data_IF_087002776985
#
_entry.id   IF_087002776985
#
_cell.length_a   1.000
_cell.length_b   1.000
_cell.length_c   1.000
_cell.angle_alpha   90.00
_cell.angle_beta   90.00
_cell.angle_gamma   90.00
#
_symmetry.space_group_name_H-M   'P 1'
#
loop_
_entity.id
_entity.type
_entity.pdbx_description
1 polymer ?
#
# COMPACT_ATOMS: atom_id res chain seq x y z
N UNK A 1 7.44 -20.70 16.57
CA UNK A 1 6.90 -19.34 16.19
C UNK A 1 6.07 -19.77 15.10
N UNK A 2 4.73 -19.31 15.26
CA UNK A 2 3.38 -19.70 15.11
C UNK A 2 3.86 -19.45 12.89
N UNK A 3 3.87 -20.01 12.43
CA UNK A 3 3.71 -19.40 11.40
C UNK A 3 2.25 -18.83 11.02
N UNK A 4 2.13 -17.31 10.95
CA UNK A 4 1.11 -17.28 10.40
C UNK A 4 1.10 -16.96 9.05
N UNK A 5 0.88 -18.31 8.50
CA UNK A 5 0.40 -18.08 6.87
C UNK A 5 -0.21 -16.89 6.43
N UNK A 6 0.44 -16.32 5.45
CA UNK A 6 -0.34 -15.34 4.91
C UNK A 6 -1.47 -15.37 4.43
N UNK A 7 -2.60 -14.33 3.83
CA UNK A 7 -3.98 -14.32 3.66
C UNK A 7 -3.69 -15.05 2.32
N UNK A 8 -4.66 -15.67 1.83
CA UNK A 8 -4.82 -16.32 0.37
C UNK A 8 -4.85 -14.59 -0.78
N UNK A 9 -3.83 -14.94 -2.02
CA UNK A 9 -3.74 -13.61 -2.50
C UNK A 9 -5.11 -13.38 -3.17
N UNK A 10 -5.78 -12.04 -3.49
CA UNK A 10 -6.50 -11.76 -4.50
C UNK A 10 -5.25 -11.91 -5.85
N UNK A 11 -6.11 -12.40 -6.98
CA UNK A 11 -5.18 -12.34 -8.29
C UNK A 11 -5.32 -10.95 -8.88
N UNK A 12 -4.98 -10.27 -9.80
CA UNK A 12 -4.76 -9.25 -10.63
C UNK A 12 -4.41 -9.46 -11.57
N UNK A 13 -4.77 -8.69 -12.75
CA UNK A 13 -4.72 -9.15 -14.09
C UNK A 13 -4.69 -10.74 -14.24
N UNK A 14 -3.54 -11.28 -15.67
CA UNK A 14 -3.49 -12.34 -16.17
C UNK A 14 -2.67 -13.21 -16.61
N UNK A 15 -1.93 -14.03 -16.01
CA UNK A 15 -0.47 -14.74 -16.49
C UNK A 15 -0.75 -15.24 -17.84
N UNK A 16 0.27 -15.02 -18.61
CA UNK A 16 0.77 -14.80 -19.58
C UNK A 16 1.92 -15.72 -19.98
N UNK A 17 1.91 -16.92 -20.11
CA UNK A 17 3.17 -18.14 -20.54
C UNK A 17 3.63 -17.41 -21.56
N UNK A 18 3.37 -16.33 -22.23
CA UNK A 18 4.39 -16.16 -22.92
C UNK A 18 5.59 -14.94 -22.38
N UNK A 19 5.18 -14.46 -21.31
CA UNK A 19 5.87 -13.10 -20.90
C UNK A 19 6.85 -13.94 -19.81
N UNK A 20 7.96 -13.14 -19.71
CA UNK A 20 9.05 -13.31 -18.80
C UNK A 20 8.78 -12.34 -18.11
N UNK A 21 8.67 -12.55 -16.51
CA UNK A 21 8.28 -11.50 -15.41
C UNK A 21 8.96 -11.41 -14.77
N UNK A 22 9.36 -10.03 -14.38
CA UNK A 22 10.33 -9.29 -13.26
C UNK A 22 9.44 -9.82 -11.79
N UNK A 23 10.19 -10.26 -11.15
CA UNK A 23 9.70 -10.47 -9.82
C UNK A 23 10.26 -9.74 -9.29
N UNK A 24 8.53 -9.08 -8.06
CA UNK A 24 9.17 -8.23 -6.74
C UNK A 24 7.92 -8.49 -5.54
N UNK A 25 8.65 -8.38 -4.57
CA UNK A 25 7.75 -8.03 -3.46
C UNK A 25 7.79 -6.66 -2.83
N UNK A 26 6.41 -6.53 -2.89
CA UNK A 26 6.13 -4.90 -2.08
C UNK A 26 5.42 -5.48 -0.64
N UNK A 27 5.85 -4.12 0.36
CA UNK A 27 4.76 -4.01 1.60
C UNK A 27 3.81 -2.81 1.27
N UNK A 28 2.46 -3.06 1.73
CA UNK A 28 1.77 -1.88 1.58
C UNK A 28 1.10 -1.69 3.24
N UNK A 29 0.85 -0.32 3.78
CA UNK A 29 0.51 0.15 5.19
C UNK A 29 -0.95 1.04 5.04
N UNK A 30 -1.96 0.39 5.85
CA UNK A 30 -2.78 1.57 6.74
C UNK A 30 -2.57 1.91 7.79
N UNK A 31 -1.93 3.50 8.13
CA UNK A 31 -1.88 3.77 9.35
C UNK A 31 -2.73 5.33 9.31
N UNK A 32 -3.37 4.76 10.62
CA UNK A 32 -4.38 5.66 11.49
C UNK A 32 -3.70 6.59 12.66
N UNK A 33 -4.05 7.45 12.37
CA UNK A 33 -3.58 9.01 13.38
C UNK A 33 -4.51 8.89 14.25
N UNK A 34 -4.07 9.69 15.28
CA UNK A 34 -5.38 9.67 16.37
C UNK A 34 -6.80 10.56 15.90
N UNK A 35 -7.08 11.07 15.00
CA UNK A 35 -8.16 11.14 14.87
C UNK A 35 -8.92 10.60 13.30
N UNK A 36 -8.49 9.15 13.73
CA UNK A 36 -8.85 7.97 12.54
C UNK A 36 -8.87 8.26 11.13
N UNK A 37 -8.23 8.46 10.70
CA UNK A 37 -7.66 9.39 9.76
C UNK A 37 -6.14 8.49 8.83
N UNK A 38 -6.37 7.96 7.98
CA UNK A 38 -5.28 7.52 6.90
C UNK A 38 -4.46 8.08 5.99
N UNK A 39 -3.32 7.91 5.63
CA UNK A 39 -2.37 8.47 4.86
C UNK A 39 -3.02 7.75 3.59
N UNK A 40 -3.11 8.50 2.63
CA UNK A 40 -3.03 8.31 1.04
C UNK A 40 -2.62 9.04 0.05
N UNK A 41 -1.41 8.30 -0.95
CA UNK A 41 -0.57 8.88 -1.37
C UNK A 41 -1.28 9.31 -2.98
N UNK A 42 -0.99 10.19 -3.70
CA UNK A 42 -1.95 10.63 -4.86
C UNK A 42 -0.41 10.88 -5.85
N UNK A 43 -0.78 10.50 -6.91
CA UNK A 43 0.28 10.54 -8.18
C UNK A 43 -0.23 11.67 -9.18
N UNK A 44 0.52 12.96 -8.70
CA UNK A 44 -0.75 14.13 -9.59
C UNK A 44 -0.83 13.85 -11.13
N UNK A 45 0.32 13.40 -11.52
CA UNK A 45 0.25 13.45 -13.44
C UNK A 45 -0.22 12.16 -13.63
N UNK A 46 -0.25 11.43 -13.19
CA UNK A 46 -1.11 9.65 -13.41
C UNK A 46 -2.31 10.10 -13.14
N UNK A 47 -2.38 10.96 -12.42
CA UNK A 47 -4.40 10.47 -11.85
C UNK A 47 -5.29 10.10 -10.84
N UNK A 48 -4.10 8.75 -9.92
CA UNK A 48 -4.61 7.95 -8.90
C UNK A 48 -4.31 8.46 -7.93
N UNK A 49 -4.62 7.30 -6.63
CA UNK A 49 -4.53 7.32 -5.44
C UNK A 49 -3.61 5.94 -5.52
N UNK A 50 -2.95 5.88 -4.33
CA UNK A 50 -2.30 4.35 -3.59
C UNK A 50 -1.80 4.62 -2.32
N UNK A 51 -1.92 3.36 -1.90
CA UNK A 51 -1.41 3.10 -0.01
C UNK A 51 -0.05 3.69 -0.09
N UNK A 52 0.50 4.01 1.11
CA UNK A 52 1.99 4.10 1.53
C UNK A 52 2.35 2.42 1.28
N UNK A 53 3.61 2.90 0.66
CA UNK A 53 4.64 1.42 0.15
C UNK A 53 5.15 1.19 -1.31
N UNK A 54 6.17 0.20 -1.08
CA UNK A 54 7.18 0.21 -2.11
C UNK A 54 7.45 -1.11 -1.98
N UNK A 55 8.76 -1.13 -2.46
CA UNK A 55 9.14 -2.52 -3.03
C UNK A 55 10.21 -3.55 -1.50
N UNK A 56 10.17 -4.44 -1.18
CA UNK A 56 10.61 -4.99 -0.14
C UNK A 56 12.88 -5.16 -0.60
N UNK A 57 13.62 -5.03 -0.04
CA UNK A 57 14.88 -5.10 -0.27
C UNK A 57 15.42 -6.24 0.29
N UNK A 58 16.28 -7.18 -0.28
CA UNK A 58 16.84 -8.42 0.40
C UNK A 58 17.37 -8.49 1.74
N UNK A 59 17.10 -9.50 2.72
CA UNK A 59 17.01 -9.49 3.96
C UNK A 59 16.22 -8.55 4.62
N UNK A 60 15.59 -7.34 3.71
CA UNK A 60 14.10 -6.59 4.72
C UNK A 60 12.72 -7.40 5.42
N UNK A 61 12.50 -6.91 6.41
CA UNK A 61 11.82 -7.76 7.00
C UNK A 61 10.24 -7.24 6.31
N UNK A 62 8.86 -7.86 5.89
CA UNK A 62 7.85 -6.80 5.45
C UNK A 62 7.42 -5.48 6.52
N UNK A 63 7.19 -5.92 7.24
CA UNK A 63 6.82 -4.85 7.99
C UNK A 63 7.92 -3.66 8.40
N UNK A 64 9.55 -3.95 8.21
CA UNK A 64 10.41 -3.20 7.85
C UNK A 64 10.28 -2.25 6.70
N UNK A 65 9.74 -2.89 5.72
CA UNK A 65 9.29 -2.07 4.81
C UNK A 65 8.46 -1.27 4.36
N UNK A 66 7.16 -1.72 5.17
CA UNK A 66 5.98 -0.76 5.15
C UNK A 66 6.53 0.53 6.54
N UNK A 67 7.35 0.06 7.18
CA UNK A 67 7.86 1.67 7.82
C UNK A 67 8.08 2.29 7.05
N UNK A 68 9.39 2.17 6.47
CA UNK A 68 10.20 2.91 5.73
C UNK A 68 9.54 3.50 4.71
N UNK A 69 8.65 2.85 4.23
CA UNK A 69 8.10 3.27 2.46
C UNK A 69 6.99 4.51 3.54
N UNK A 70 6.42 4.19 4.63
CA UNK A 70 5.49 5.43 4.96
C UNK A 70 6.57 6.24 5.64
N UNK A 71 7.75 6.68 5.88
CA UNK A 71 8.28 7.33 6.54
C UNK A 71 9.25 8.33 4.90
N UNK A 72 9.40 7.78 3.95
CA UNK A 72 10.15 7.89 2.82
C UNK A 72 8.57 9.00 2.13
N UNK A 73 7.90 8.43 1.64
CA UNK A 73 6.52 8.64 1.07
C UNK A 73 5.79 10.23 1.79
N UNK A 74 5.65 9.92 3.11
CA UNK A 74 4.84 11.10 4.29
C UNK A 74 5.89 11.65 5.37
N UNK A 75 6.74 11.09 5.56
CA UNK A 75 7.47 11.58 6.93
C UNK A 75 7.21 11.30 7.95
N UNK A 76 6.17 10.69 8.20
CA UNK A 76 5.43 9.91 9.18
C UNK A 76 5.57 9.04 9.77
N UNK A 77 6.06 8.57 10.86
CA UNK A 77 6.54 7.55 12.39
C UNK A 77 5.34 6.82 12.25
N UNK A 78 5.42 5.16 12.06
CA UNK A 78 4.25 4.26 12.40
C UNK A 78 4.74 3.09 13.25
N UNK A 79 4.02 2.82 14.21
CA UNK A 79 4.28 1.56 14.59
C UNK A 79 2.88 0.44 14.25
N UNK A 80 3.75 -1.09 13.95
CA UNK A 80 2.42 -1.81 13.04
C UNK A 80 1.82 -2.86 14.04
N UNK A 81 0.74 -2.94 14.04
CA UNK A 81 -0.53 -3.38 14.84
C UNK A 81 -0.11 -5.18 14.69
N UNK A 82 0.71 -5.45 15.14
CA UNK A 82 1.67 -6.65 15.19
C UNK A 82 0.69 -8.14 15.44
N UNK A 83 -0.37 -7.90 16.30
CA UNK A 83 -1.60 -9.05 16.82
C UNK A 83 -2.38 -9.14 15.37
N UNK A 84 -2.38 -8.27 14.34
CA UNK A 84 -3.27 -8.35 13.53
C UNK A 84 -2.01 -9.24 12.27
N UNK A 85 -0.92 -9.29 12.04
CA UNK A 85 -0.16 -10.02 10.86
C UNK A 85 -0.29 -9.30 9.89
N UNK A 86 -0.31 -9.67 8.72
CA UNK A 86 -0.59 -9.58 7.42
C UNK A 86 -1.84 -9.52 7.33
N UNK A 87 -2.51 -8.65 7.09
CA UNK A 87 -3.94 -8.77 7.01
C UNK A 87 -4.55 -8.69 5.47
N UNK A 88 -3.87 -8.44 4.52
CA UNK A 88 -4.67 -9.02 3.26
C UNK A 88 -2.87 -9.18 2.19
N UNK A 89 -3.45 -9.81 0.96
CA UNK A 89 -2.27 -10.07 -0.05
C UNK A 89 -3.11 -9.85 -1.51
N UNK A 90 -1.57 -9.35 -2.32
CA UNK A 90 -2.43 -9.65 -3.72
C UNK A 90 -0.98 -10.09 -4.37
N UNK A 91 -1.86 -10.80 -5.68
CA UNK A 91 -0.48 -11.29 -6.97
C UNK A 91 -0.74 -10.88 -8.02
N UNK A 92 -0.36 -9.85 -8.62
CA UNK A 92 -0.71 -9.14 -10.10
C UNK A 92 0.24 -9.48 -11.17
N UNK A 93 -0.06 -9.85 -11.90
CA UNK A 93 0.05 -10.06 -13.47
C UNK A 93 0.06 -9.07 -14.19
N UNK A 94 1.21 -8.04 -14.42
CA UNK A 94 0.98 -6.77 -15.07
C UNK A 94 2.23 -6.70 -15.81
N UNK A 95 2.11 -6.17 -17.19
CA UNK A 95 2.94 -6.12 -18.58
C UNK A 95 3.89 -7.01 -18.25
N UNK A 96 5.38 -6.53 -17.37
CA UNK A 96 6.31 -7.55 -17.76
C UNK A 96 6.84 -7.63 -16.33
N UNK A 97 5.88 -7.92 -15.32
CA UNK A 97 6.10 -7.77 -13.65
C UNK A 97 5.35 -8.76 -13.54
N UNK A 98 6.10 -9.66 -12.06
CA UNK A 98 4.88 -10.49 -11.03
C UNK A 98 5.08 -9.54 -10.05
N UNK A 99 4.10 -9.13 -9.23
CA UNK A 99 4.26 -8.80 -8.13
C UNK A 99 3.26 -9.52 -6.60
N UNK A 100 4.09 -9.37 -5.70
CA UNK A 100 3.44 -9.87 -4.40
C UNK A 100 3.30 -8.54 -3.68
N UNK A 101 2.07 -8.39 -3.58
CA UNK A 101 2.07 -7.09 -2.27
C UNK A 101 1.20 -7.75 -1.25
N UNK A 102 2.23 -6.94 0.38
CA UNK A 102 1.50 -7.47 1.40
C UNK A 102 1.20 -6.32 2.56
N UNK A 103 -0.36 -6.85 2.94
CA UNK A 103 -0.76 -5.26 3.69
C UNK A 103 -0.75 -5.45 5.08
N UNK A 104 -0.50 -4.51 5.89
CA UNK A 104 -0.77 -4.10 7.22
C UNK A 104 -1.29 -3.06 7.57
N UNK A 105 -1.32 -3.46 9.06
CA UNK A 105 -2.21 -2.11 9.68
C UNK A 105 -1.22 -1.04 10.88
N UNK A 106 -0.89 0.22 11.35
CA UNK A 106 -0.24 0.56 11.97
C UNK A 106 -1.17 1.99 12.78
N UNK A 107 -0.12 2.26 13.37
CA UNK A 107 -0.31 3.41 14.48
C UNK A 107 0.44 4.30 13.87
N UNK A 108 -0.23 5.84 13.64
CA UNK A 108 0.70 6.68 13.73
C UNK A 108 1.41 7.24 14.40
N UNK A 109 2.84 7.44 15.04
CA UNK A 109 3.37 7.67 15.88
C UNK A 109 3.81 9.45 15.92
N UNK A 110 4.01 10.07 14.74
CA UNK A 110 4.39 11.14 14.86
C UNK A 110 4.34 11.24 13.07
N UNK A 111 3.96 12.34 12.82
CA UNK A 111 3.61 13.09 11.26
C UNK A 111 4.03 14.14 11.05
N UNK A 112 4.94 15.09 11.89
CA UNK A 112 5.81 16.09 11.89
C UNK A 112 6.24 16.17 10.99
N UNK A 113 7.06 14.90 10.26
CA UNK A 113 8.09 14.80 9.27
C UNK A 113 7.65 15.26 7.82
N UNK A 114 8.70 14.71 7.18
CA UNK A 114 8.77 15.47 5.71
C UNK A 114 9.33 14.40 5.11
N UNK A 115 8.28 14.06 3.93
CA UNK A 115 8.65 13.28 2.52
C UNK A 115 9.86 13.48 1.86
N UNK A 116 11.21 12.30 1.71
CA UNK A 116 11.82 11.85 1.86
C UNK A 116 11.96 10.88 -0.17
N UNK A 117 11.35 11.65 -0.99
CA UNK A 117 10.67 11.59 -2.19
C UNK A 117 12.33 10.48 -3.04
N UNK A 118 11.71 9.87 -3.84
CA UNK A 118 13.00 9.49 -5.05
C UNK A 118 12.73 10.43 -6.00
N UNK A 119 13.55 10.22 -7.21
CA UNK A 119 13.51 10.98 -8.02
C UNK A 119 12.48 10.16 -8.78
N UNK A 120 11.78 9.35 -9.23
CA UNK A 120 10.89 8.93 -9.98
C UNK A 120 9.55 9.35 -9.43
N UNK A 121 9.23 9.45 -7.95
CA UNK A 121 8.03 10.02 -7.43
C UNK A 121 7.80 11.25 -7.23
N UNK A 122 9.07 12.25 -6.84
CA UNK A 122 8.96 13.44 -7.39
C UNK A 122 8.58 14.03 -9.52
N UNK A 123 8.88 13.04 -10.02
CA UNK A 123 8.46 13.02 -11.56
C UNK A 123 6.98 12.75 -11.73
N UNK A 124 6.52 12.16 -10.65
CA UNK A 124 5.15 11.58 -11.13
C UNK A 124 4.26 12.99 -10.31
N UNK A 125 5.12 13.24 -9.36
CA UNK A 125 4.37 14.44 -8.89
C UNK A 125 3.25 13.62 -7.60
N UNK A 126 4.24 13.09 -6.75
CA UNK A 126 3.61 12.35 -5.67
C UNK A 126 3.78 13.52 -4.31
N UNK A 127 2.71 13.23 -3.94
CA UNK A 127 2.18 13.79 -2.59
C UNK A 127 1.29 12.75 -1.75
N UNK A 128 1.37 13.42 -0.49
CA UNK A 128 -0.04 12.33 0.38
C UNK A 128 -0.87 13.54 0.98
N UNK A 129 -1.88 12.56 1.87
CA UNK A 129 -3.60 13.27 2.76
C UNK A 129 -3.96 12.81 3.18
N UNK A 130 -4.21 13.32 4.58
CA UNK A 130 -4.61 12.37 5.65
C UNK A 130 -6.13 12.46 5.04
N UNK A 131 -6.81 11.34 5.18
CA UNK A 131 -8.38 11.24 4.66
C UNK A 131 -9.16 10.13 5.95
N UNK A 132 -10.45 10.38 6.22
CA UNK A 132 -11.09 9.26 6.63
C UNK A 132 -10.84 8.26 5.46
N UNK A 133 -11.60 6.83 5.99
CA UNK A 133 -11.65 5.87 5.61
C UNK A 133 -12.68 5.80 4.23
N UNK A 134 -13.56 6.65 4.51
CA UNK A 134 -14.76 6.86 3.05
C UNK A 134 -14.30 7.68 2.38
N UNK A 135 -13.53 8.74 2.66
CA UNK A 135 -13.05 9.43 1.99
C UNK A 135 -11.91 9.63 0.90
N UNK A 136 -10.65 8.53 1.38
CA UNK A 136 -9.98 7.23 0.80
C UNK A 136 -11.02 6.90 -0.31
N UNK A 137 -11.78 5.58 0.11
CA UNK A 137 -12.27 4.93 -0.48
C UNK A 137 -13.01 5.80 -1.94
N UNK A 138 -13.59 6.80 -1.63
CA UNK A 138 -14.34 7.62 -2.67
C UNK A 138 -13.21 7.91 -3.65
N UNK A 139 -12.16 8.76 -2.84
CA UNK A 139 -10.92 9.22 -3.66
C UNK A 139 -10.46 8.38 -4.87
N UNK A 140 -10.00 6.99 -4.10
CA UNK A 140 -9.81 5.87 -5.38
C UNK A 140 -10.40 5.88 -5.82
N UNK A 141 -12.03 5.13 -5.47
CA UNK A 141 -12.82 4.96 -6.74
C UNK A 141 -13.45 5.59 -7.72
N UNK A 142 -13.18 6.88 -7.51
CA UNK A 142 -13.48 7.61 -8.48
C UNK A 142 -12.64 8.19 -9.54
N UNK A 143 -11.59 8.03 -8.93
CA UNK A 143 -10.01 8.30 -9.88
C UNK A 143 -9.98 8.34 -11.00
N UNK A 144 -9.71 8.84 -12.23
CA UNK A 144 -9.66 8.24 -13.85
C UNK A 144 -8.22 7.98 -14.03
N UNK A 145 -7.49 7.20 -14.00
CA UNK A 145 -6.02 6.96 -14.13
C UNK A 145 -5.30 6.89 -15.48
N UNK A 146 -4.31 7.36 -15.69
CA UNK A 146 -3.94 7.96 -17.21
C UNK A 146 -3.11 6.67 -17.70
N UNK A 147 -2.89 5.84 -16.90
CA UNK A 147 -2.07 4.96 -17.72
C UNK A 147 -2.42 3.03 -16.92
N UNK A 148 -2.47 2.33 -17.83
CA UNK A 148 -2.68 0.88 -17.83
C UNK A 148 -2.35 0.64 -16.45
N UNK A 149 -1.00 0.59 -15.73
CA UNK A 149 -0.10 0.54 -15.12
C UNK A 149 -1.29 1.11 -13.38
N UNK A 150 -1.43 2.74 -13.67
CA UNK A 150 -2.58 3.19 -12.46
C UNK A 150 -3.91 2.29 -12.65
N UNK A 151 -4.15 1.61 -13.45
CA UNK A 151 -5.62 0.57 -13.42
C UNK A 151 -5.29 -0.62 -12.59
N UNK A 152 -4.69 -1.37 -12.51
CA UNK A 152 -3.85 -2.09 -11.48
C UNK A 152 -3.81 -1.41 -10.17
N UNK A 153 -2.68 -0.45 -10.17
CA UNK A 153 -2.69 -0.23 -8.77
C UNK A 153 -3.47 0.49 -7.83
N UNK A 154 -5.12 1.26 -9.04
CA UNK A 154 -6.32 1.55 -8.24
C UNK A 154 -7.14 0.31 -7.69
N UNK A 155 -6.84 -1.12 -8.76
CA UNK A 155 -7.45 -1.80 -7.77
C UNK A 155 -7.51 -2.98 -6.76
N UNK A 156 -5.80 -2.98 -7.08
CA UNK A 156 -4.79 -3.31 -5.79
C UNK A 156 -5.42 -2.55 -4.31
N UNK A 157 -4.71 -1.16 -4.43
CA UNK A 157 -4.77 -0.71 -3.06
C UNK A 157 -6.38 -0.22 -2.83
N UNK A 158 -7.35 -0.29 -3.58
CA UNK A 158 -8.73 -0.26 -2.83
C UNK A 158 -9.33 -1.90 -2.18
N UNK A 159 -9.01 -2.52 -2.99
CA UNK A 159 -9.19 -4.39 -2.34
C UNK A 159 -8.09 -3.79 -1.03
N UNK A 160 -7.17 -3.96 -0.77
CA UNK A 160 -6.01 -3.79 0.48
C UNK A 160 -6.85 -3.01 1.53
N UNK A 161 -7.33 -1.72 1.08
CA UNK A 161 -8.02 -0.81 2.20
C UNK A 161 -9.14 -1.18 2.27
N UNK A 162 -10.01 -2.17 1.62
CA UNK A 162 -10.97 -2.24 2.37
C UNK A 162 -10.64 -3.57 3.71
N UNK A 163 -10.04 -4.88 2.93
CA UNK A 163 -9.51 -5.79 3.99
C UNK A 163 -8.63 -5.27 5.04
N UNK A 164 -7.86 -3.89 5.22
CA UNK A 164 -6.94 -3.69 6.39
C UNK A 164 -8.16 -2.83 7.21
N UNK A 165 -9.05 -2.32 6.59
CA UNK A 165 -9.83 -1.30 7.67
C UNK A 165 -10.93 -2.57 8.11
N UNK A 166 -11.29 -3.61 7.37
CA UNK A 166 -12.34 -4.78 7.70
C UNK A 166 -11.49 -5.56 9.05
N UNK A 167 -10.35 -5.42 8.89
CA UNK A 167 -9.19 -5.81 10.13
C UNK A 167 -9.21 -5.41 11.35
N UNK A 168 -9.39 -3.90 11.13
CA UNK A 168 -8.23 -3.02 12.11
C UNK A 168 -10.50 -3.42 12.90
N UNK A 169 -11.35 -2.98 12.86
CA UNK A 169 -12.32 -2.76 13.06
C UNK A 169 -12.53 -3.91 13.99
N UNK A 170 -12.22 -5.27 13.67
CA UNK A 170 -12.68 -6.64 14.42
C UNK A 170 -11.61 -6.96 15.17
N UNK A 171 -10.54 -6.28 15.46
CA UNK A 171 -9.14 -6.61 15.95
C UNK A 171 -9.60 -5.58 17.63
N UNK A 172 -10.15 -4.62 17.44
CA UNK A 172 -10.20 -3.81 18.56
C UNK A 172 -11.52 -4.24 19.68
N UNK A 173 -12.42 -5.67 19.29
CA UNK A 173 -13.23 -5.84 20.11
C UNK A 173 -12.80 -6.67 21.29
#
# INVERSE_FOLDING_TARGET
MADSAFPAPKIIGTKRLEVSYKERSASRVIAFNAAGKVAIIYAKRERYYKLPGGGIHPGELYEAAAIREMQEETGALIKIRSNLGCVATTEEYRIDLHQMSYCYVADVVDDSGSPSLAKHEISVGLGHLWLSVEEAKSKMTEAEPRSELALYIKERDIYLLEEATRCAEKGGA
#
